data_IF_933919157017
#
_entry.id   IF_933919157017
#
_cell.length_a   1.000
_cell.length_b   1.000
_cell.length_c   1.000
_cell.angle_alpha   90.00
_cell.angle_beta   90.00
_cell.angle_gamma   90.00
#
_symmetry.space_group_name_H-M   'P 1'
#
loop_
_entity.id
_entity.type
_entity.pdbx_description
1 polymer ?
#
# COMPACT_ATOMS: atom_id res chain seq x y z
N UNK A 1 -43.55 -44.58 38.97
CA UNK A 1 -42.53 -43.79 39.18
C UNK A 1 -42.07 -43.94 37.33
N UNK A 2 -41.37 -42.73 37.14
CA UNK A 2 -40.82 -42.51 35.42
C UNK A 2 -41.50 -41.38 34.60
N UNK A 3 -41.70 -40.65 34.73
CA UNK A 3 -42.36 -39.26 34.14
C UNK A 3 -41.47 -38.41 34.32
N UNK A 4 -40.55 -38.31 34.91
CA UNK A 4 -39.91 -37.05 35.25
C UNK A 4 -38.66 -36.51 34.09
N UNK A 5 -38.42 -37.16 32.97
CA UNK A 5 -37.28 -37.26 32.17
C UNK A 5 -36.79 -36.33 30.78
N UNK A 6 -38.65 -36.64 30.30
CA UNK A 6 -38.45 -35.65 28.84
C UNK A 6 -38.92 -34.33 28.96
N UNK A 7 -39.29 -33.73 30.30
CA UNK A 7 -38.66 -32.24 30.32
C UNK A 7 -37.80 -31.35 30.45
N UNK A 8 -36.84 -32.34 30.65
CA UNK A 8 -35.27 -31.53 30.99
C UNK A 8 -34.34 -31.44 29.33
N UNK A 9 -34.99 -32.15 28.43
CA UNK A 9 -34.39 -32.19 26.64
C UNK A 9 -34.65 -30.61 26.61
N UNK A 10 -35.24 -30.12 27.12
CA UNK A 10 -35.66 -28.22 26.47
C UNK A 10 -35.39 -27.30 27.12
N UNK A 11 -34.01 -27.17 27.94
CA UNK A 11 -32.38 -26.32 28.36
C UNK A 11 -31.31 -26.68 27.82
N UNK A 12 -31.51 -27.08 26.33
CA UNK A 12 -30.55 -26.70 26.02
C UNK A 12 -30.52 -25.25 24.93
N UNK A 13 -31.26 -24.91 25.69
CA UNK A 13 -31.06 -23.03 25.49
C UNK A 13 -29.98 -22.73 25.76
N UNK A 14 -29.19 -21.51 24.69
CA UNK A 14 -28.03 -20.77 24.99
C UNK A 14 -26.50 -21.92 25.36
N UNK A 15 -26.10 -21.81 24.21
CA UNK A 15 -25.29 -20.71 23.64
C UNK A 15 -24.84 -20.91 22.45
N UNK A 16 -25.73 -19.96 21.03
CA UNK A 16 -25.11 -19.74 20.09
C UNK A 16 -23.75 -18.26 20.50
N UNK A 17 -22.96 -18.70 20.95
CA UNK A 17 -21.52 -17.98 20.91
C UNK A 17 -21.58 -17.43 19.68
N UNK A 18 -22.40 -16.27 19.49
CA UNK A 18 -21.92 -15.74 18.15
C UNK A 18 -20.41 -15.60 17.85
N UNK A 19 -19.56 -16.28 16.98
CA UNK A 19 -18.36 -15.93 16.54
C UNK A 19 -17.75 -14.36 16.34
N UNK A 20 -17.90 -13.09 16.90
CA UNK A 20 -17.69 -12.08 16.35
C UNK A 20 -15.98 -11.99 15.84
N UNK A 21 -16.02 -12.76 14.70
CA UNK A 21 -14.52 -12.23 13.96
C UNK A 21 -14.67 -10.73 14.09
N UNK A 22 -13.49 -10.35 14.46
CA UNK A 22 -13.19 -8.99 14.68
C UNK A 22 -11.97 -8.89 13.77
N UNK A 23 -13.09 -8.67 12.30
CA UNK A 23 -11.91 -7.95 10.70
C UNK A 23 -10.51 -6.70 11.73
N UNK A 24 -10.11 -7.86 12.45
CA UNK A 24 -8.83 -6.88 12.39
C UNK A 24 -8.23 -5.80 11.32
N UNK A 25 -8.98 -4.80 10.97
CA UNK A 25 -7.88 -3.86 9.67
C UNK A 25 -6.28 -3.68 10.14
N UNK A 26 -5.84 -4.57 8.85
CA UNK A 26 -4.51 -4.60 8.70
C UNK A 26 -4.32 -3.61 7.91
N UNK A 27 -3.89 -2.22 8.87
CA UNK A 27 -3.03 -1.17 8.60
C UNK A 27 -1.49 -1.35 8.54
N UNK A 28 -1.01 -1.37 7.69
CA UNK A 28 0.64 -1.49 7.38
C UNK A 28 0.96 -0.21 6.99
N UNK A 29 2.34 -0.45 7.60
CA UNK A 29 3.28 0.69 7.27
C UNK A 29 4.64 0.41 6.60
N UNK A 30 4.62 1.10 5.57
CA UNK A 30 5.96 0.38 4.68
C UNK A 30 7.06 1.80 4.10
N UNK A 31 8.49 1.19 3.92
CA UNK A 31 9.30 1.70 3.14
C UNK A 31 9.45 1.37 2.02
N UNK A 32 9.33 2.29 0.70
CA UNK A 32 9.31 1.87 -0.52
C UNK A 32 10.24 2.59 -1.25
N UNK A 33 11.36 1.89 -1.80
CA UNK A 33 12.26 2.74 -2.66
C UNK A 33 11.76 2.89 -3.94
N UNK A 34 11.64 4.16 -4.00
CA UNK A 34 11.13 5.23 -5.47
C UNK A 34 12.46 6.22 -5.69
N UNK A 35 12.54 5.87 -7.35
CA UNK A 35 13.44 6.75 -7.80
C UNK A 35 12.94 8.14 -8.47
N UNK A 36 14.09 8.91 -7.90
CA UNK A 36 13.21 10.53 -8.30
C UNK A 36 14.18 11.63 -8.02
N UNK A 37 13.88 12.71 -8.14
CA UNK A 37 15.38 13.70 -7.91
C UNK A 37 14.69 15.07 -7.66
N UNK A 38 13.71 15.24 -7.59
CA UNK A 38 13.40 16.39 -7.71
C UNK A 38 11.51 16.81 -7.32
N UNK A 39 11.10 17.84 -7.17
CA UNK A 39 9.69 18.68 -5.89
C UNK A 39 9.12 17.79 -6.85
N UNK A 40 8.74 18.44 -8.39
CA UNK A 40 8.03 17.76 -8.88
C UNK A 40 7.76 16.22 -8.66
N UNK A 41 8.96 15.33 -8.71
CA UNK A 41 8.54 13.97 -8.29
C UNK A 41 7.65 13.43 -7.40
N UNK A 42 8.09 14.61 -6.36
CA UNK A 42 7.63 14.15 -4.84
C UNK A 42 5.44 14.77 -4.97
N UNK A 43 5.45 15.64 -5.82
CA UNK A 43 4.11 15.91 -6.14
C UNK A 43 3.25 14.84 -6.99
N UNK A 44 3.74 14.24 -7.72
CA UNK A 44 3.52 13.09 -8.76
C UNK A 44 3.89 11.93 -8.33
N UNK A 45 4.67 11.51 -7.12
CA UNK A 45 4.44 10.05 -6.53
C UNK A 45 3.46 10.04 -5.27
N UNK A 46 3.24 11.37 -4.64
CA UNK A 46 2.16 11.56 -3.48
C UNK A 46 0.65 11.34 -4.21
N UNK A 47 0.58 12.51 -5.18
CA UNK A 47 -0.66 12.51 -5.79
C UNK A 47 -1.30 10.88 -6.53
N UNK A 48 -0.54 10.55 -6.93
CA UNK A 48 -0.63 9.10 -7.23
C UNK A 48 -1.12 8.29 -6.03
N UNK A 49 -0.73 8.69 -5.17
CA UNK A 49 -0.95 7.80 -4.24
C UNK A 49 -2.17 8.07 -3.27
N UNK A 50 -2.87 9.29 -3.65
CA UNK A 50 -4.00 9.47 -3.38
C UNK A 50 -5.15 8.56 -3.25
N UNK A 51 -5.31 7.21 -3.18
CA UNK A 51 -5.98 6.00 -3.93
C UNK A 51 -6.13 5.57 -2.61
N UNK A 52 -7.65 4.92 -2.74
CA UNK A 52 -8.60 4.27 -2.35
C UNK A 52 -7.46 3.02 -1.24
N UNK A 53 -7.80 3.13 -0.33
CA UNK A 53 -6.92 2.05 0.47
C UNK A 53 -5.36 2.44 1.29
N UNK A 54 -4.67 4.03 0.96
CA UNK A 54 -3.64 4.78 1.52
C UNK A 54 -4.07 5.70 2.70
N UNK A 55 -3.81 5.67 3.39
CA UNK A 55 -4.26 6.74 4.19
C UNK A 55 -3.23 7.83 4.57
N UNK A 56 -1.78 7.50 4.51
CA UNK A 56 -0.68 8.45 4.33
C UNK A 56 0.55 8.06 3.35
N UNK A 57 0.46 8.34 2.30
CA UNK A 57 1.84 8.55 1.71
C UNK A 57 2.88 9.56 1.61
N UNK A 58 3.98 9.82 1.76
CA UNK A 58 5.60 10.85 2.26
C UNK A 58 6.63 10.32 1.56
N UNK A 59 7.09 11.09 0.45
CA UNK A 59 8.32 10.93 -0.77
C UNK A 59 9.50 12.08 -0.43
N UNK A 60 10.62 11.29 0.08
CA UNK A 60 11.29 12.19 0.39
C UNK A 60 12.73 12.27 -0.70
N UNK A 61 12.99 13.34 -1.69
CA UNK A 61 13.53 13.73 -2.50
C UNK A 61 15.29 13.31 -2.30
N UNK A 62 15.45 13.50 -0.87
CA UNK A 62 17.09 13.60 -0.36
C UNK A 62 17.42 11.37 -0.13
N UNK A 63 16.61 11.04 0.18
CA UNK A 63 16.68 9.80 0.79
C UNK A 63 16.16 8.50 -0.77
N UNK A 64 15.52 8.99 -1.44
CA UNK A 64 14.58 8.89 -2.59
C UNK A 64 13.54 7.50 -1.72
N UNK A 65 13.27 7.39 -0.46
CA UNK A 65 12.28 6.51 0.26
C UNK A 65 10.45 7.25 -0.02
N UNK A 66 9.51 6.57 -0.09
CA UNK A 66 8.53 6.43 0.32
C UNK A 66 7.64 5.94 1.51
N UNK A 67 7.14 6.71 2.75
CA UNK A 67 6.71 6.19 3.26
C UNK A 67 5.23 6.30 3.04
N UNK A 68 4.78 5.07 2.86
CA UNK A 68 3.48 4.53 2.98
C UNK A 68 2.63 4.05 4.05
N UNK A 69 1.48 3.94 4.40
CA UNK A 69 0.56 3.98 5.55
C UNK A 69 -0.82 3.37 4.91
N UNK A 70 -1.07 2.04 4.47
CA UNK A 70 -2.04 1.25 3.54
C UNK A 70 -3.27 0.31 4.39
N UNK A 71 -4.28 -0.11 4.31
CA UNK A 71 -5.12 -1.03 4.20
C UNK A 71 -4.79 -2.50 3.38
N UNK A 72 -4.04 -3.28 4.06
CA UNK A 72 -4.12 -4.61 3.39
C UNK A 72 -4.91 -4.87 2.81
N UNK A 73 -5.99 -4.92 3.26
CA UNK A 73 -7.75 -5.68 2.59
C UNK A 73 -7.73 -4.60 1.66
N UNK A 74 -7.54 -3.42 0.97
CA UNK A 74 -7.74 -2.68 -0.12
C UNK A 74 -6.85 -2.49 -1.40
N UNK A 75 -5.98 -2.88 -0.77
CA UNK A 75 -4.36 -2.65 -1.64
C UNK A 75 -3.47 -3.50 -1.57
N UNK A 76 -2.57 -3.91 -2.07
CA UNK A 76 -1.32 -4.73 -1.94
C UNK A 76 -0.52 -3.72 -2.36
N UNK A 77 0.69 -4.05 -1.47
CA UNK A 77 2.23 -3.28 -2.06
C UNK A 77 2.53 -3.33 -3.37
N UNK A 78 2.31 -4.67 -4.01
CA UNK A 78 2.65 -5.12 -5.63
C UNK A 78 1.49 -3.82 -6.09
N UNK A 79 0.48 -3.25 -5.84
CA UNK A 79 -0.35 -2.22 -6.90
C UNK A 79 0.28 -1.32 -6.00
N UNK A 80 0.73 -0.69 -4.56
CA UNK A 80 1.69 0.92 -4.93
C UNK A 80 2.57 0.39 -5.97
N UNK A 81 3.50 -0.31 -6.08
CA UNK A 81 4.66 -0.22 -6.75
C UNK A 81 4.07 -0.01 -8.64
N UNK A 82 2.68 -0.81 -8.89
CA UNK A 82 2.24 -0.85 -9.87
C UNK A 82 2.05 0.84 -10.51
N UNK A 83 1.00 1.84 -9.29
CA UNK A 83 0.52 2.94 -9.35
C UNK A 83 1.89 3.79 -9.47
N UNK A 84 2.87 3.51 -9.24
CA UNK A 84 4.23 4.53 -9.49
C UNK A 84 4.75 4.53 -10.54
N UNK A 85 5.15 2.89 -11.12
CA UNK A 85 5.22 2.95 -12.14
C UNK A 85 4.49 3.52 -13.43
N UNK A 86 3.53 3.28 -13.30
CA UNK A 86 2.40 4.11 -14.44
C UNK A 86 2.16 5.66 -14.15
N UNK A 87 2.68 6.02 -13.24
CA UNK A 87 3.39 7.80 -13.42
C UNK A 87 4.39 8.13 -13.70
N UNK A 88 5.19 7.07 -14.06
CA UNK A 88 6.70 7.41 -14.71
C UNK A 88 7.83 6.76 -13.80
N UNK A 89 7.55 6.64 -12.87
CA UNK A 89 8.53 6.11 -11.57
C UNK A 89 8.91 4.84 -11.32
N UNK A 90 10.10 4.22 -11.15
CA UNK A 90 10.74 3.40 -10.97
C UNK A 90 10.59 3.08 -8.79
N UNK A 91 10.55 1.93 -8.84
CA UNK A 91 10.54 1.16 -7.52
C UNK A 91 11.45 0.10 -7.60
N UNK A 92 11.90 0.16 -6.46
CA UNK A 92 12.85 -1.45 -6.48
C UNK A 92 12.13 -2.52 -6.57
N UNK A 93 11.01 -2.77 -7.05
CA UNK A 93 10.15 -4.12 -7.65
C UNK A 93 9.68 -3.62 -9.20
N UNK A 94 9.32 -2.67 -9.58
CA UNK A 94 8.70 -2.10 -10.47
C UNK A 94 9.50 -1.10 -11.46
N UNK A 95 9.16 -1.62 -12.78
CA UNK A 95 9.93 -0.65 -13.55
C UNK A 95 8.90 0.28 -14.17
N UNK A 96 8.96 1.40 -14.81
CA UNK A 96 8.09 2.30 -15.10
C UNK A 96 8.30 1.89 -17.35
N UNK A 97 7.42 1.99 -18.00
CA UNK A 97 7.35 1.72 -19.37
C UNK A 97 8.19 2.77 -19.77
N UNK A 98 8.93 2.79 -20.26
CA UNK A 98 9.97 3.90 -21.04
C UNK A 98 9.37 4.58 -21.69
N UNK A 99 8.07 4.33 -22.29
CA UNK A 99 7.18 6.01 -22.57
C UNK A 99 6.77 6.22 -21.93
N UNK A 100 6.07 6.29 -20.74
CA UNK A 100 5.74 6.72 -19.87
C UNK A 100 6.89 7.46 -19.42
N UNK A 101 8.10 7.24 -18.67
CA UNK A 101 9.35 7.36 -18.35
C UNK A 101 9.80 8.51 -18.75
N UNK A 102 9.88 8.38 -20.48
CA UNK A 102 10.31 9.82 -21.26
C UNK A 102 9.45 11.06 -21.44
N UNK A 103 7.81 10.38 -21.12
CA UNK A 103 6.88 11.81 -21.08
C UNK A 103 7.36 12.63 -19.89
N UNK A 104 7.90 12.04 -19.11
CA UNK A 104 8.41 12.78 -17.86
C UNK A 104 8.76 14.02 -17.87
N UNK A 105 8.84 15.17 -17.29
CA UNK A 105 9.63 16.44 -17.32
C UNK A 105 11.08 16.27 -17.04
N UNK A 106 11.93 17.41 -18.01
CA UNK A 106 13.12 17.17 -18.10
C UNK A 106 14.03 16.75 -16.46
N UNK A 107 13.89 17.69 -15.38
CA UNK A 107 14.04 17.63 -14.40
C UNK A 107 13.57 16.11 -13.67
N UNK A 108 13.16 15.28 -14.02
CA UNK A 108 12.59 13.84 -13.43
C UNK A 108 13.00 12.68 -13.99
N UNK A 109 14.17 12.90 -15.11
CA UNK A 109 14.26 11.92 -16.08
C UNK A 109 16.04 11.58 -15.32
N UNK A 110 15.94 10.69 -13.99
CA UNK A 110 16.61 10.09 -13.22
C UNK A 110 17.56 9.19 -13.85
N UNK A 111 16.78 8.15 -14.77
CA UNK A 111 17.91 7.50 -15.50
C UNK A 111 18.73 7.91 -16.25
N UNK A 112 18.42 8.74 -16.87
CA UNK A 112 19.23 9.70 -18.04
C UNK A 112 20.62 10.55 -17.46
N UNK A 113 20.59 10.82 -16.15
CA UNK A 113 21.38 11.61 -15.67
C UNK A 113 22.21 10.90 -14.58
N UNK A 114 22.26 10.04 -14.41
CA UNK A 114 23.49 9.14 -13.90
C UNK A 114 24.14 10.56 -13.17
N UNK A 115 24.33 9.98 -11.66
CA UNK A 115 25.78 10.95 -10.99
C UNK A 115 26.56 10.41 -11.57
N UNK A 116 27.60 11.19 -11.97
CA UNK A 116 28.76 11.31 -12.24
C UNK A 116 29.30 11.61 -10.07
N UNK A 117 29.72 10.24 -10.05
CA UNK A 117 29.98 10.85 -8.25
C UNK A 117 31.61 10.94 -9.13
N UNK A 118 31.68 12.16 -8.58
CA UNK A 118 33.16 13.29 -8.86
C UNK A 118 33.72 12.43 -7.51
N UNK A 119 34.32 11.71 -7.18
CA UNK A 119 35.25 11.19 -6.11
C UNK A 119 36.57 11.66 -6.76
#
# INVERSE_FOLDING_TARGET
>A
MKTKTFFIAIICALTLTSFTSKAQSKIVTASIKVYGNCSMCKKRIETALDHKGIKKAEWSPKTKELQVVYNSDKISETEIHNIIAKVGHDTDKVKAKDETYAALPFCCLYRDHEMKDHH
#
